data_IF_192163708475
#
_entry.id   IF_192163708475
#
_cell.length_a   1.000
_cell.length_b   1.000
_cell.length_c   1.000
_cell.angle_alpha   90.00
_cell.angle_beta   90.00
_cell.angle_gamma   90.00
#
_symmetry.space_group_name_H-M   'P 1'
#
loop_
_entity.id
_entity.type
_entity.pdbx_description
1 polymer ?
#
# COMPACT_ATOMS: atom_id res chain seq x y z
N UNK A 1 -46.81 -2.17 -26.37
CA UNK A 1 -46.29 -3.03 -25.00
C UNK A 1 -45.04 -2.83 -25.34
N UNK A 2 -43.97 -3.80 -25.97
CA UNK A 2 -42.53 -3.61 -26.24
C UNK A 2 -41.99 -2.05 -27.04
N UNK A 3 -42.33 -1.18 -27.48
CA UNK A 3 -41.90 -0.17 -27.03
C UNK A 3 -41.91 0.42 -26.10
N UNK A 4 -42.89 0.20 -25.30
CA UNK A 4 -43.37 1.16 -24.38
C UNK A 4 -41.91 0.11 -22.94
N UNK A 5 -41.93 -1.18 -23.05
CA UNK A 5 -40.61 -1.74 -22.44
C UNK A 5 -39.43 -1.49 -22.75
N UNK A 6 -39.44 -1.26 -23.89
CA UNK A 6 -37.50 -0.89 -24.98
C UNK A 6 -37.18 0.54 -23.94
N UNK A 7 -38.49 1.86 -24.05
CA UNK A 7 -38.37 2.87 -23.71
C UNK A 7 -37.62 3.21 -21.68
N UNK A 8 -38.42 2.44 -21.52
CA UNK A 8 -38.18 1.76 -19.73
C UNK A 8 -37.21 1.17 -19.58
N UNK A 9 -36.69 0.44 -20.57
CA UNK A 9 -35.22 -0.46 -19.95
C UNK A 9 -34.38 0.39 -20.23
N UNK A 10 -34.50 1.06 -21.69
CA UNK A 10 -32.98 2.38 -22.21
C UNK A 10 -33.12 3.27 -21.18
N UNK A 11 -34.36 4.15 -20.07
CA UNK A 11 -34.28 5.10 -19.36
C UNK A 11 -33.46 4.51 -17.84
N UNK A 12 -34.18 3.05 -17.96
CA UNK A 12 -33.20 2.33 -16.61
C UNK A 12 -32.43 1.73 -16.59
N UNK A 13 -31.57 1.76 -17.52
CA UNK A 13 -29.80 1.35 -18.20
C UNK A 13 -29.31 3.18 -18.09
N UNK A 14 -29.96 3.95 -18.83
CA UNK A 14 -29.57 5.33 -18.44
C UNK A 14 -29.03 5.31 -17.06
N UNK A 15 -30.49 6.01 -16.61
CA UNK A 15 -30.42 6.01 -14.98
C UNK A 15 -29.01 5.60 -13.72
N UNK A 16 -29.15 4.06 -14.17
CA UNK A 16 -28.09 3.52 -13.54
C UNK A 16 -26.72 3.41 -14.29
N UNK A 17 -26.55 3.95 -15.03
CA UNK A 17 -25.22 4.36 -15.69
C UNK A 17 -24.60 5.06 -15.00
N UNK A 18 -25.35 6.13 -14.64
CA UNK A 18 -25.26 8.12 -14.56
C UNK A 18 -25.22 8.05 -13.13
N UNK A 19 -26.09 6.89 -12.38
CA UNK A 19 -26.28 6.81 -10.94
C UNK A 19 -24.75 6.77 -10.33
N UNK A 20 -24.43 5.33 -11.03
CA UNK A 20 -23.10 4.49 -10.83
C UNK A 20 -21.62 5.47 -11.03
N UNK A 21 -22.19 5.97 -12.36
CA UNK A 21 -21.07 7.23 -12.49
C UNK A 21 -20.74 8.68 -11.41
N UNK A 22 -21.87 9.01 -11.00
CA UNK A 22 -21.67 10.18 -10.27
C UNK A 22 -21.35 9.36 -8.78
N UNK A 23 -21.82 8.29 -8.28
CA UNK A 23 -20.98 7.79 -6.79
C UNK A 23 -19.48 6.95 -6.75
N UNK A 24 -18.93 6.76 -8.25
CA UNK A 24 -17.63 6.43 -8.28
C UNK A 24 -17.11 8.20 -8.54
N UNK A 25 -17.63 9.44 -8.92
CA UNK A 25 -16.96 10.62 -8.42
C UNK A 25 -17.28 11.14 -7.37
N UNK A 26 -18.15 10.76 -6.78
CA UNK A 26 -18.22 11.42 -5.22
C UNK A 26 -17.50 10.22 -4.13
N UNK A 27 -17.05 9.33 -4.47
CA UNK A 27 -16.13 8.22 -4.19
C UNK A 27 -14.19 9.07 -4.29
N UNK A 28 -14.27 9.16 -5.49
CA UNK A 28 -12.98 9.80 -5.73
C UNK A 28 -13.16 10.99 -5.26
N UNK A 29 -14.10 12.24 -5.03
CA UNK A 29 -13.72 13.63 -4.88
C UNK A 29 -13.61 12.96 -2.91
N UNK A 30 -14.24 12.50 -2.57
CA UNK A 30 -14.03 11.80 -0.55
C UNK A 30 -13.06 11.67 -0.68
N UNK A 31 -12.14 10.68 -1.46
CA UNK A 31 -10.47 9.53 -1.71
C UNK A 31 -9.92 11.24 -1.81
N UNK A 32 -9.82 12.52 -2.37
CA UNK A 32 -9.12 13.00 -2.55
C UNK A 32 -8.74 14.21 -1.10
N UNK A 33 -10.18 14.54 -0.93
CA UNK A 33 -10.92 15.56 0.17
C UNK A 33 -9.96 14.81 1.15
N UNK A 34 -10.18 13.52 1.86
CA UNK A 34 -9.38 13.12 3.00
C UNK A 34 -7.49 13.07 2.48
N UNK A 35 -7.25 12.64 1.58
CA UNK A 35 -6.11 12.76 1.01
C UNK A 35 -5.71 14.00 1.37
N UNK A 36 -5.85 14.94 0.52
CA UNK A 36 -5.51 16.28 0.65
C UNK A 36 -5.51 16.71 2.50
N UNK A 37 -6.24 16.44 2.80
CA UNK A 37 -5.62 16.66 4.67
C UNK A 37 -4.77 16.40 5.22
N UNK A 38 -4.08 15.43 4.77
CA UNK A 38 -2.40 14.74 5.44
C UNK A 38 -1.83 16.29 4.89
N UNK A 39 -1.75 17.19 4.40
CA UNK A 39 -1.08 17.75 4.16
C UNK A 39 -0.90 19.33 5.03
N UNK A 40 -2.37 19.25 5.63
CA UNK A 40 -2.32 20.25 6.35
C UNK A 40 -2.29 20.00 8.14
N UNK A 41 -1.51 18.41 7.94
CA UNK A 41 -1.38 18.47 9.61
C UNK A 41 -0.40 18.53 9.91
N UNK A 42 0.41 18.76 10.93
CA UNK A 42 1.27 19.08 11.63
C UNK A 42 2.25 18.27 11.38
N UNK A 43 3.87 18.03 11.55
CA UNK A 43 5.07 17.11 11.54
C UNK A 43 5.14 16.80 12.83
N UNK A 44 4.61 17.09 13.67
CA UNK A 44 4.70 16.88 15.53
C UNK A 44 3.47 16.17 16.15
N UNK A 45 3.32 15.64 16.69
CA UNK A 45 1.85 14.89 17.50
C UNK A 45 1.16 16.13 17.69
N UNK A 46 -0.05 16.34 17.48
CA UNK A 46 -1.00 17.41 18.01
C UNK A 46 -1.34 17.43 19.30
N UNK A 47 -1.21 18.23 19.78
CA UNK A 47 -1.01 18.80 21.49
C UNK A 47 0.41 18.70 22.18
N UNK A 48 1.51 18.52 21.42
CA UNK A 48 3.02 18.02 21.64
C UNK A 48 3.60 19.17 20.96
N UNK A 49 4.84 19.67 21.40
CA UNK A 49 6.00 20.39 20.82
C UNK A 49 6.92 20.01 21.23
N UNK A 50 8.11 20.57 20.60
CA UNK A 50 9.80 19.83 20.71
C UNK A 50 10.00 21.46 21.59
N UNK A 51 10.67 21.50 22.64
CA UNK A 51 10.68 22.12 23.34
C UNK A 51 12.68 22.13 23.71
N UNK A 52 13.67 23.34 23.12
CA UNK A 52 14.69 23.26 23.28
C UNK A 52 15.19 24.43 24.14
N UNK A 53 16.61 24.37 24.35
CA UNK A 53 17.16 25.84 25.20
C UNK A 53 17.03 27.14 24.39
N UNK A 54 16.92 27.67 25.18
CA UNK A 54 16.64 29.24 24.23
C UNK A 54 17.86 29.61 23.43
N UNK A 55 19.27 29.38 23.93
CA UNK A 55 20.67 29.18 22.83
C UNK A 55 20.47 28.48 21.97
N UNK A 56 20.00 27.01 21.88
CA UNK A 56 19.93 26.47 20.57
C UNK A 56 19.20 27.09 19.93
N UNK A 57 19.44 27.30 18.30
CA UNK A 57 19.59 28.32 17.31
C UNK A 57 18.42 27.35 16.50
N UNK A 58 18.54 25.71 16.50
CA UNK A 58 17.32 24.79 15.69
C UNK A 58 16.59 25.25 15.22
N UNK A 59 15.72 25.51 14.62
CA UNK A 59 14.18 25.91 14.29
C UNK A 59 13.41 25.37 13.54
N UNK A 60 13.89 24.29 12.87
CA UNK A 60 13.06 23.29 11.80
C UNK A 60 13.83 22.02 11.91
N UNK A 61 13.33 20.91 12.02
CA UNK A 61 13.83 19.37 11.64
C UNK A 61 12.63 19.13 10.81
N UNK A 62 13.02 17.69 9.97
CA UNK A 62 12.24 17.03 9.01
C UNK A 62 11.96 15.64 10.07
N UNK A 63 10.80 15.38 9.69
CA UNK A 63 9.94 14.13 10.45
C UNK A 63 11.38 13.20 10.90
N UNK A 64 12.11 13.24 9.60
CA UNK A 64 13.28 12.14 9.59
C UNK A 64 14.23 12.44 10.66
N UNK A 65 14.63 13.58 11.04
CA UNK A 65 15.60 14.51 11.46
C UNK A 65 15.56 14.06 13.25
N UNK A 66 13.60 14.40 13.65
CA UNK A 66 13.44 14.39 14.37
C UNK A 66 13.10 12.78 14.78
N UNK A 67 13.27 12.05 14.09
CA UNK A 67 12.90 10.43 14.58
C UNK A 67 14.94 10.29 14.97
N UNK A 68 15.61 10.40 14.06
CA UNK A 68 17.23 9.82 14.38
C UNK A 68 17.39 10.77 15.62
N UNK A 69 16.45 12.06 15.94
CA UNK A 69 17.44 12.43 17.32
C UNK A 69 17.27 11.62 18.56
N UNK A 70 15.49 11.03 18.31
CA UNK A 70 14.88 10.31 19.39
C UNK A 70 15.15 8.95 19.62
N UNK A 71 15.79 8.41 18.23
CA UNK A 71 16.07 7.02 18.28
C UNK A 71 17.80 6.96 18.54
N UNK A 72 18.45 8.42 18.78
CA UNK A 72 19.98 8.24 19.23
C UNK A 72 20.96 8.14 18.33
N UNK A 73 20.46 8.15 16.68
CA UNK A 73 21.26 8.05 15.64
C UNK A 73 21.95 9.26 15.65
N UNK A 74 21.04 10.89 15.49
CA UNK A 74 22.05 11.74 15.54
C UNK A 74 22.02 12.38 17.40
N UNK A 75 23.40 12.15 17.41
CA UNK A 75 23.95 12.32 18.64
C UNK A 75 24.82 14.00 19.28
N UNK A 76 24.90 14.69 17.95
CA UNK A 76 25.17 16.02 18.15
C UNK A 76 24.74 16.96 17.52
N UNK A 77 23.79 18.64 18.02
CA UNK A 77 23.35 18.84 16.72
C UNK A 77 23.89 19.70 16.02
N UNK A 78 25.40 19.73 15.79
CA UNK A 78 25.96 19.98 14.75
C UNK A 78 25.81 19.51 13.69
N UNK A 79 25.42 18.02 13.29
CA UNK A 79 24.25 17.14 12.64
C UNK A 79 23.37 17.84 11.59
N UNK A 80 22.53 18.67 12.84
CA UNK A 80 21.23 19.65 12.30
C UNK A 80 21.76 20.69 12.30
N UNK A 81 22.79 21.68 11.56
CA UNK A 81 22.59 22.97 11.78
C UNK A 81 22.76 23.47 13.03
N UNK A 82 23.18 23.34 14.08
CA UNK A 82 23.38 23.47 15.54
C UNK A 82 24.66 23.75 15.76
N UNK A 83 24.96 24.05 17.63
CA UNK A 83 25.76 24.18 17.93
C UNK A 83 26.95 23.01 17.87
N UNK A 84 28.26 22.99 18.14
CA UNK A 84 28.60 21.47 18.38
C UNK A 84 28.51 21.27 20.09
N UNK A 85 27.16 20.61 20.45
CA UNK A 85 26.52 20.04 22.12
C UNK A 85 26.07 19.28 21.46
N UNK A 86 26.22 18.21 22.57
CA UNK A 86 26.16 17.03 22.30
C UNK A 86 24.19 16.75 22.52
N UNK A 87 23.40 16.18 21.71
CA UNK A 87 21.74 16.18 21.91
C UNK A 87 21.81 14.85 22.98
N UNK A 88 20.60 15.41 24.09
CA UNK A 88 20.05 14.60 25.57
C UNK A 88 18.70 14.96 25.76
N UNK A 89 18.33 13.87 24.97
CA UNK A 89 16.53 13.76 25.22
C UNK A 89 15.56 13.60 26.46
N UNK A 90 14.87 14.43 26.16
CA UNK A 90 14.13 14.58 27.25
C UNK A 90 12.69 13.63 27.10
N UNK A 91 12.21 12.92 27.68
CA UNK A 91 10.86 12.22 27.65
C UNK A 91 10.30 12.62 28.90
N UNK A 92 9.04 12.86 28.70
CA UNK A 92 8.46 13.15 30.08
C UNK A 92 8.27 12.16 31.36
N UNK A 93 8.35 10.38 30.79
CA UNK A 93 9.18 9.43 31.58
C UNK A 93 10.08 9.68 31.96
N UNK A 94 11.27 10.31 31.91
CA UNK A 94 12.39 10.09 32.12
C UNK A 94 12.25 11.19 33.55
N UNK A 95 11.23 11.96 33.58
CA UNK A 95 11.03 13.06 34.98
C UNK A 95 11.12 12.13 36.36
N UNK A 96 10.36 11.16 36.08
CA UNK A 96 9.92 10.01 37.21
C UNK A 96 11.69 9.04 37.66
N UNK A 97 12.72 9.46 37.14
CA UNK A 97 13.68 8.96 37.50
C UNK A 97 14.66 10.48 37.92
N UNK A 98 14.58 11.22 37.54
CA UNK A 98 14.69 12.43 37.70
C UNK A 98 15.00 13.13 39.26
N UNK A 99 13.52 13.15 39.36
CA UNK A 99 13.11 13.94 40.71
C UNK A 99 11.60 12.78 41.26
N UNK A 100 11.61 13.50 42.59
CA UNK A 100 10.49 12.58 43.37
C UNK A 100 8.95 12.34 43.34
N UNK A 101 8.36 11.77 43.61
CA UNK A 101 6.93 12.86 43.19
C UNK A 101 6.45 13.60 44.29
N UNK A 102 7.11 14.01 45.74
CA UNK A 102 6.97 15.19 46.24
C UNK A 102 7.05 16.43 45.15
N UNK A 103 8.36 16.41 44.62
CA UNK A 103 9.22 17.26 43.73
C UNK A 103 7.86 17.93 42.34
N UNK A 104 7.34 16.84 41.78
CA UNK A 104 6.50 16.87 40.77
C UNK A 104 5.36 16.95 40.83
N UNK A 105 4.51 16.57 42.03
CA UNK A 105 3.82 16.85 42.55
C UNK A 105 2.50 16.12 42.71
N UNK A 106 0.92 16.02 43.04
CA UNK A 106 0.55 14.98 42.93
C UNK A 106 -0.58 14.53 41.66
N UNK A 107 -0.43 15.57 40.94
CA UNK A 107 -0.37 15.53 39.45
C UNK A 107 0.28 16.17 38.66
N UNK A 108 1.23 15.98 38.74
CA UNK A 108 2.40 16.76 37.82
C UNK A 108 2.36 18.15 37.59
N UNK A 109 1.67 18.41 38.49
CA UNK A 109 1.53 20.11 38.38
C UNK A 109 2.38 21.03 38.92
N UNK A 110 3.79 20.19 39.47
CA UNK A 110 5.43 21.12 38.91
C UNK A 110 6.14 20.49 37.86
N UNK A 111 5.41 19.74 36.92
CA UNK A 111 6.29 19.01 35.89
C UNK A 111 6.78 19.80 34.98
N UNK A 112 5.85 21.03 34.40
CA UNK A 112 6.44 22.03 33.58
C UNK A 112 7.78 22.97 34.11
N UNK A 113 7.46 23.20 35.74
CA UNK A 113 8.67 23.96 36.28
C UNK A 113 9.87 23.42 36.31
N UNK A 114 10.14 22.34 36.73
CA UNK A 114 11.38 20.92 36.46
C UNK A 114 11.71 20.36 35.00
N UNK A 115 10.57 20.16 34.28
CA UNK A 115 10.90 20.46 32.59
C UNK A 115 11.97 21.42 31.98
N UNK A 116 11.54 22.74 32.69
CA UNK A 116 12.08 23.97 31.84
C UNK A 116 13.39 24.19 32.97
N UNK A 117 13.43 23.69 34.25
CA UNK A 117 15.09 23.95 35.07
C UNK A 117 16.12 23.00 34.04
N UNK A 118 15.45 21.61 34.15
CA UNK A 118 16.44 20.48 32.91
C UNK A 118 16.55 21.24 31.23
N UNK A 119 15.70 21.56 30.45
CA UNK A 119 16.00 22.12 29.57
C UNK A 119 16.80 23.79 29.16
N UNK A 120 16.75 24.67 30.37
CA UNK A 120 17.65 25.65 30.83
C UNK A 120 18.62 25.42 31.38
N UNK A 121 18.79 24.19 31.91
CA UNK A 121 20.26 23.92 32.10
C UNK A 121 21.14 23.18 31.44
N UNK A 122 20.76 22.72 30.23
CA UNK A 122 21.59 22.18 29.33
C UNK A 122 21.43 22.54 27.82
N UNK A 123 21.88 22.90 27.34
CA UNK A 123 21.62 23.95 25.84
C UNK A 123 21.73 22.47 24.94
N UNK A 124 21.91 21.43 25.36
CA UNK A 124 21.85 20.00 24.56
C UNK A 124 20.42 19.56 24.50
N UNK A 125 19.68 19.45 25.83
CA UNK A 125 18.31 19.08 25.56
C UNK A 125 17.49 19.37 24.81
N UNK A 126 16.67 18.24 24.21
CA UNK A 126 15.34 18.42 23.11
C UNK A 126 14.41 17.49 23.91
N UNK A 127 13.37 18.20 24.23
CA UNK A 127 12.06 17.50 25.50
C UNK A 127 10.96 17.54 24.50
N UNK A 128 10.16 15.86 24.45
CA UNK A 128 9.12 16.27 23.41
C UNK A 128 7.59 16.15 24.66
N UNK A 129 7.28 17.34 24.81
CA UNK A 129 6.15 17.36 26.15
C UNK A 129 4.92 18.13 25.17
N UNK A 130 3.70 17.82 26.22
CA UNK A 130 2.63 18.65 26.36
C UNK A 130 2.58 20.07 26.08
N UNK A 131 1.69 20.78 24.83
CA UNK A 131 2.30 22.24 25.06
C UNK A 131 1.71 22.85 26.12
N UNK A 132 1.28 22.71 27.05
CA UNK A 132 0.35 23.22 27.96
C UNK A 132 0.89 23.23 29.01
N UNK A 133 2.30 22.42 28.88
CA UNK A 133 3.32 22.89 29.90
C UNK A 133 4.44 23.60 29.58
N UNK A 134 4.38 24.22 28.40
CA UNK A 134 4.94 25.49 28.33
C UNK A 134 4.25 26.45 27.67
N UNK A 135 3.09 26.53 28.20
CA UNK A 135 2.18 27.81 27.50
C UNK A 135 2.33 28.94 28.46
N UNK A 136 3.16 29.84 28.05
CA UNK A 136 3.24 31.12 28.01
C UNK A 136 5.09 31.60 29.01
N UNK A 137 5.93 30.32 28.74
CA UNK A 137 7.43 30.42 29.16
C UNK A 137 7.82 31.08 27.63
N UNK A 138 8.47 31.99 28.82
CA UNK A 138 9.68 32.88 27.10
C UNK A 138 11.06 32.31 27.56
N UNK A 139 11.77 31.37 28.39
CA UNK A 139 12.74 30.98 28.51
C UNK A 139 13.16 29.71 28.06
N UNK A 140 12.48 29.51 27.31
CA UNK A 140 12.13 28.13 26.04
C UNK A 140 12.26 28.57 25.25
N UNK A 141 12.60 27.83 23.72
CA UNK A 141 12.09 27.81 22.33
C UNK A 141 11.50 26.37 22.03
N UNK A 142 10.97 26.79 21.13
CA UNK A 142 10.33 25.56 20.22
C UNK A 142 10.84 25.67 19.11
N UNK A 143 10.79 24.21 18.27
CA UNK A 143 10.72 24.15 17.12
C UNK A 143 9.32 24.33 16.66
N UNK A 144 9.61 25.38 14.94
CA UNK A 144 8.16 25.18 14.29
C UNK A 144 7.70 24.20 13.80
N UNK A 145 6.11 23.99 14.28
CA UNK A 145 5.24 22.84 13.95
C UNK A 145 5.02 23.32 12.27
N UNK A 146 5.71 23.00 11.27
CA UNK A 146 5.06 22.91 10.08
C UNK A 146 4.61 21.66 9.63
N UNK A 147 3.74 21.75 8.41
CA UNK A 147 2.93 20.86 7.90
C UNK A 147 4.05 19.80 7.13
N UNK A 148 3.52 18.27 7.26
CA UNK A 148 3.76 17.48 6.22
C UNK A 148 4.23 17.89 5.13
N UNK A 149 5.07 17.69 4.44
CA UNK A 149 5.50 18.47 3.01
C UNK A 149 5.38 16.95 2.28
N UNK A 150 5.13 17.00 1.35
CA UNK A 150 4.66 16.43 -0.11
C UNK A 150 5.82 15.43 -0.67
N UNK A 151 6.72 15.87 -1.15
CA UNK A 151 8.20 15.72 -1.00
C UNK A 151 8.32 14.15 -0.07
N UNK A 152 8.02 14.63 1.12
CA UNK A 152 8.53 13.65 1.95
C UNK A 152 7.81 12.05 2.02
N UNK A 153 6.66 12.43 2.07
CA UNK A 153 5.65 11.32 1.47
C UNK A 153 6.15 10.68 0.29
N UNK A 154 5.93 11.20 -0.85
CA UNK A 154 6.16 10.69 -2.43
C UNK A 154 7.46 10.23 -2.39
N UNK A 155 8.39 10.58 -2.01
CA UNK A 155 9.75 9.62 -2.20
C UNK A 155 10.17 9.17 -0.57
N UNK A 156 9.06 9.60 0.53
CA UNK A 156 10.18 8.55 1.50
C UNK A 156 10.19 7.34 1.56
N UNK A 157 11.14 6.96 1.88
CA UNK A 157 11.57 5.29 2.13
C UNK A 157 11.18 4.55 3.48
N UNK A 158 10.79 5.14 4.22
CA UNK A 158 9.91 4.75 5.47
C UNK A 158 8.71 4.73 5.98
N UNK A 159 7.90 4.13 6.17
CA UNK A 159 6.38 3.84 6.70
C UNK A 159 6.51 3.34 8.30
N UNK A 160 6.50 4.70 9.04
CA UNK A 160 5.99 4.47 10.45
C UNK A 160 5.05 5.63 10.83
N UNK A 161 3.58 5.34 10.44
CA UNK A 161 2.57 6.02 10.85
C UNK A 161 2.56 6.42 13.09
N UNK A 162 2.96 5.31 12.94
CA UNK A 162 2.88 5.62 14.68
C UNK A 162 3.76 5.73 15.47
N UNK A 163 5.04 6.16 15.13
CA UNK A 163 5.95 6.57 15.55
C UNK A 163 6.10 7.69 16.03
N UNK A 164 6.77 8.26 17.39
CA UNK A 164 6.67 9.44 18.56
C UNK A 164 8.08 9.97 18.31
N UNK A 165 8.53 11.38 18.38
CA UNK A 165 6.93 12.60 18.23
C UNK A 165 6.79 12.62 16.95
N UNK A 166 7.53 11.79 15.88
CA UNK A 166 6.86 12.49 14.42
C UNK A 166 6.61 11.52 13.31
N UNK A 167 5.07 11.53 13.20
CA UNK A 167 5.07 10.08 12.21
C UNK A 167 5.88 10.17 10.43
N UNK A 168 5.85 9.24 10.23
CA UNK A 168 6.69 9.19 8.90
C UNK A 168 5.89 8.37 8.23
N UNK A 169 5.18 9.15 6.66
CA UNK A 169 4.53 8.52 5.90
C UNK A 169 5.09 8.42 4.64
N UNK A 170 6.25 7.87 4.42
CA UNK A 170 6.95 7.30 3.41
C UNK A 170 6.57 6.74 2.35
N UNK A 171 5.98 6.95 1.33
CA UNK A 171 5.02 5.94 0.87
C UNK A 171 5.54 4.72 -0.23
N UNK A 172 7.20 5.04 -0.58
CA UNK A 172 8.13 4.43 -1.63
C UNK A 172 8.09 2.78 -1.04
N UNK A 173 8.33 2.64 -0.28
CA UNK A 173 8.45 0.91 0.08
C UNK A 173 7.24 -0.07 -0.16
N UNK A 174 5.99 0.94 -0.29
CA UNK A 174 4.71 0.31 -0.29
C UNK A 174 4.60 0.04 -1.61
N UNK A 175 4.54 0.75 -2.75
CA UNK A 175 4.25 1.40 -4.14
C UNK A 175 5.74 -0.22 -4.21
N UNK A 176 6.62 0.39 -4.35
CA UNK A 176 7.70 -1.03 -4.56
C UNK A 176 7.00 -2.64 -3.88
N UNK A 177 6.68 -2.39 -2.91
CA UNK A 177 6.00 -3.46 -2.80
C UNK A 177 5.18 -4.52 -3.22
N UNK A 178 3.76 -3.23 -3.66
CA UNK A 178 2.89 -3.58 -4.78
C UNK A 178 3.42 -3.80 -5.99
N UNK A 179 4.03 -2.98 -6.53
CA UNK A 179 4.70 -3.26 -7.65
C UNK A 179 5.34 -4.53 -8.03
N UNK A 180 6.38 -4.87 -6.99
CA UNK A 180 7.12 -6.03 -7.22
C UNK A 180 6.42 -7.34 -7.13
N UNK A 181 5.07 -7.42 -6.23
CA UNK A 181 4.22 -8.60 -6.08
C UNK A 181 4.18 -9.18 -7.57
N UNK A 182 2.99 -7.61 -7.95
CA UNK A 182 2.22 -8.08 -9.33
C UNK A 182 3.04 -8.24 -10.33
N UNK A 183 4.48 -7.68 -10.05
CA UNK A 183 5.42 -7.56 -11.34
C UNK A 183 5.28 -9.69 -11.76
N UNK A 184 5.83 -10.07 -10.52
CA UNK A 184 6.33 -11.59 -10.14
C UNK A 184 4.72 -12.36 -10.65
N UNK A 185 4.03 -12.23 -10.24
CA UNK A 185 2.64 -13.04 -9.82
C UNK A 185 2.18 -12.50 -11.75
N UNK A 186 2.11 -11.61 -12.58
CA UNK A 186 1.88 -11.73 -14.01
C UNK A 186 3.07 -12.23 -14.93
N UNK A 187 4.31 -12.12 -13.87
CA UNK A 187 5.60 -12.77 -14.76
C UNK A 187 5.01 -14.36 -15.20
N UNK A 188 4.64 -14.87 -13.88
CA UNK A 188 4.16 -16.42 -13.55
C UNK A 188 2.78 -16.69 -14.57
N UNK A 189 2.05 -16.03 -13.94
CA UNK A 189 0.50 -16.24 -14.43
C UNK A 189 0.49 -16.12 -16.00
N UNK A 190 0.71 -15.12 -16.94
CA UNK A 190 0.80 -14.53 -17.90
C UNK A 190 1.24 -15.36 -19.00
N UNK A 191 2.30 -16.10 -18.75
CA UNK A 191 2.86 -17.46 -19.96
C UNK A 191 1.75 -18.56 -19.72
N UNK A 192 1.29 -19.00 -18.68
CA UNK A 192 0.06 -20.17 -18.78
C UNK A 192 -1.10 -19.92 -18.89
N UNK A 193 -1.25 -18.20 -18.40
CA UNK A 193 -2.97 -18.31 -18.79
C UNK A 193 -3.21 -17.95 -20.68
N UNK A 194 -1.91 -17.44 -21.06
CA UNK A 194 -2.50 -17.88 -22.66
C UNK A 194 -1.95 -18.89 -22.98
N UNK A 195 -0.78 -19.66 -22.64
CA UNK A 195 -1.26 -20.92 -23.48
C UNK A 195 -2.06 -21.80 -23.33
N UNK A 196 -2.96 -22.04 -21.73
CA UNK A 196 -4.27 -22.38 -21.77
C UNK A 196 -5.15 -21.77 -22.39
N UNK A 197 -5.93 -21.06 -22.36
CA UNK A 197 -6.40 -20.26 -23.38
C UNK A 197 -6.41 -20.38 -24.87
N UNK A 198 -4.69 -20.37 -25.43
CA UNK A 198 -4.58 -21.02 -26.65
C UNK A 198 -5.18 -21.84 -26.70
N UNK A 199 -4.64 -23.13 -25.59
CA UNK A 199 -4.97 -24.54 -26.10
C UNK A 199 -6.75 -24.66 -26.43
N UNK A 200 -7.41 -23.74 -25.17
CA UNK A 200 -8.77 -24.24 -24.71
C UNK A 200 -9.28 -23.93 -25.31
N UNK A 201 -9.05 -22.46 -26.49
CA UNK A 201 -9.86 -21.80 -27.81
C UNK A 201 -9.97 -22.86 -28.73
N UNK A 202 -8.66 -23.27 -29.49
CA UNK A 202 -8.40 -23.36 -30.70
C UNK A 202 -7.62 -25.01 -30.95
N UNK A 203 -6.89 -25.70 -29.86
CA UNK A 203 -6.51 -26.92 -29.78
C UNK A 203 -7.26 -27.98 -29.53
N UNK A 204 -7.99 -27.92 -28.22
CA UNK A 204 -8.64 -28.60 -27.19
C UNK A 204 -9.84 -29.22 -27.79
N UNK A 205 -9.88 -30.37 -27.64
CA UNK A 205 -11.66 -30.83 -28.16
C UNK A 205 -12.90 -30.81 -27.30
N UNK A 206 -13.60 -30.76 -27.97
CA UNK A 206 -15.09 -30.14 -27.33
C UNK A 206 -15.18 -30.58 -25.68
N UNK A 207 -14.81 -32.15 -25.57
CA UNK A 207 -15.02 -32.48 -23.95
C UNK A 207 -14.78 -32.44 -23.05
N UNK A 208 -12.66 -31.42 -23.61
CA UNK A 208 -11.87 -30.92 -22.36
C UNK A 208 -12.29 -29.92 -21.98
N UNK A 209 -12.32 -29.03 -23.26
CA UNK A 209 -12.94 -27.64 -22.86
C UNK A 209 -14.47 -27.49 -21.86
N UNK A 210 -15.44 -28.15 -22.54
CA UNK A 210 -16.55 -28.41 -21.63
C UNK A 210 -16.56 -28.71 -19.93
N UNK A 211 -15.49 -29.13 -19.96
CA UNK A 211 -15.23 -29.32 -18.74
C UNK A 211 -14.05 -28.70 -17.96
N UNK A 212 -12.94 -28.16 -18.75
CA UNK A 212 -12.34 -27.39 -17.94
C UNK A 212 -12.60 -25.90 -17.95
N UNK A 213 -13.20 -25.36 -18.41
CA UNK A 213 -13.89 -24.06 -18.81
C UNK A 213 -15.34 -23.56 -17.68
N UNK A 214 -15.81 -24.63 -16.85
CA UNK A 214 -16.49 -24.68 -15.63
C UNK A 214 -15.59 -24.57 -14.83
N UNK A 215 -14.47 -25.22 -14.35
CA UNK A 215 -13.67 -25.83 -13.43
C UNK A 215 -12.48 -24.48 -13.49
N UNK A 216 -12.20 -23.36 -14.63
CA UNK A 216 -11.71 -22.57 -14.26
C UNK A 216 -12.24 -21.42 -13.98
N UNK A 217 -13.57 -21.33 -14.29
CA UNK A 217 -14.61 -20.45 -13.63
C UNK A 217 -14.95 -20.77 -12.22
N UNK A 218 -15.19 -21.85 -11.80
CA UNK A 218 -15.34 -22.01 -10.50
C UNK A 218 -14.03 -21.58 -9.42
N UNK A 219 -12.59 -21.48 -9.94
CA UNK A 219 -11.24 -21.02 -9.36
C UNK A 219 -11.55 -19.46 -9.38
N UNK A 220 -12.38 -18.56 -9.92
CA UNK A 220 -13.07 -17.28 -10.05
C UNK A 220 -13.82 -17.18 -8.39
N UNK A 221 -14.43 -18.17 -8.12
CA UNK A 221 -15.31 -17.67 -7.00
C UNK A 221 -15.26 -17.94 -6.01
N UNK A 222 -13.22 -18.51 -5.64
CA UNK A 222 -13.07 -18.96 -4.50
C UNK A 222 -12.48 -17.68 -3.73
N UNK A 223 -13.09 -17.62 -2.42
CA UNK A 223 -12.82 -15.93 -1.84
C UNK A 223 -11.22 -15.98 -1.26
N UNK A 224 -10.80 -14.79 -1.74
CA UNK A 224 -9.03 -14.51 -1.66
C UNK A 224 -8.78 -15.22 -0.70
N UNK A 225 -9.24 -14.93 0.65
CA UNK A 225 -8.83 -15.18 2.07
C UNK A 225 -8.27 -16.87 2.20
N UNK A 226 -9.30 -17.51 1.39
CA UNK A 226 -8.90 -19.32 0.82
C UNK A 226 -7.59 -19.22 0.87
N UNK A 227 -7.57 -18.34 -0.58
CA UNK A 227 -6.06 -18.40 -1.05
C UNK A 227 -4.83 -17.94 -0.26
N UNK A 228 -5.21 -17.26 0.59
CA UNK A 228 -4.34 -16.45 1.59
C UNK A 228 -4.38 -17.55 2.34
N UNK A 229 -4.99 -18.26 3.25
CA UNK A 229 -4.79 -19.58 3.97
C UNK A 229 -4.11 -20.87 3.18
N UNK A 230 -4.53 -20.87 1.91
CA UNK A 230 -3.48 -22.06 1.40
C UNK A 230 -2.04 -21.57 1.24
N UNK A 231 -1.79 -20.53 0.83
CA UNK A 231 -0.71 -19.84 0.54
C UNK A 231 0.41 -20.01 2.03
N UNK A 232 -0.06 -19.46 3.14
CA UNK A 232 -0.04 -19.43 4.44
C UNK A 232 0.62 -20.90 5.05
N UNK A 233 -0.84 -21.50 4.27
CA UNK A 233 -0.18 -23.19 5.23
C UNK A 233 0.59 -24.42 4.33
N UNK A 234 0.68 -23.97 3.19
CA UNK A 234 1.44 -24.41 2.27
C UNK A 234 2.71 -24.04 1.65
N UNK A 235 2.70 -22.85 0.79
CA UNK A 235 3.26 -22.44 0.12
C UNK A 235 4.72 -21.77 1.06
N UNK A 236 4.18 -20.96 1.79
CA UNK A 236 5.15 -20.36 3.01
C UNK A 236 5.94 -21.54 3.65
N UNK A 237 5.43 -22.33 4.54
CA UNK A 237 6.38 -23.57 4.68
C UNK A 237 7.37 -24.11 3.75
N UNK A 238 7.08 -24.42 2.22
CA UNK A 238 7.60 -25.05 1.57
C UNK A 238 8.66 -24.25 0.91
N UNK A 239 8.40 -22.85 0.92
CA UNK A 239 9.37 -22.10 0.42
C UNK A 239 10.29 -22.12 1.54
N UNK A 240 10.08 -22.22 2.46
CA UNK A 240 10.62 -21.80 3.96
C UNK A 240 11.99 -23.11 3.87
N UNK A 241 11.10 -24.43 3.53
CA UNK A 241 11.86 -25.41 3.72
C UNK A 241 13.27 -25.28 2.21
N UNK A 242 12.74 -25.21 1.11
CA UNK A 242 12.87 -25.31 -0.04
C UNK A 242 14.43 -24.56 -0.21
N UNK A 243 14.01 -23.13 0.09
CA UNK A 243 15.16 -22.00 0.46
C UNK A 243 16.34 -21.94 1.81
N UNK A 244 15.70 -22.85 2.73
CA UNK A 244 16.16 -22.67 4.01
C UNK A 244 16.22 -20.90 4.50
N UNK A 245 14.88 -20.59 4.22
CA UNK A 245 14.87 -19.19 5.00
C UNK A 245 14.44 -19.23 6.44
N UNK A 246 14.39 -18.32 6.96
CA UNK A 246 13.75 -17.76 8.47
C UNK A 246 12.93 -18.02 8.86
N UNK A 247 12.06 -17.55 7.84
CA UNK A 247 10.48 -16.99 7.40
C UNK A 247 10.46 -17.42 6.03
N UNK A 248 9.22 -18.03 5.87
CA UNK A 248 8.50 -18.26 4.23
C UNK A 248 7.79 -17.16 3.88
N UNK A 249 7.21 -16.25 4.96
CA UNK A 249 6.71 -14.82 4.12
C UNK A 249 7.16 -14.49 3.43
N UNK A 250 6.96 -13.81 2.23
CA UNK A 250 8.09 -13.09 1.10
C UNK A 250 7.09 -12.87 0.02
N UNK A 251 7.97 -11.97 -0.93
CA UNK A 251 7.55 -11.11 -2.12
C UNK A 251 6.65 -12.63 -3.64
N UNK A 252 7.71 -13.65 -3.06
CA UNK A 252 7.30 -14.84 -3.60
C UNK A 252 6.26 -15.77 -3.63
N UNK A 253 6.53 -16.10 -2.14
CA UNK A 253 5.02 -16.47 -1.20
C UNK A 253 3.90 -15.56 -2.30
N UNK A 254 3.79 -14.72 -1.75
CA UNK A 254 2.43 -13.74 -2.50
C UNK A 254 2.88 -13.58 -3.95
N UNK A 255 3.52 -13.54 -4.71
CA UNK A 255 3.62 -13.43 -6.46
C UNK A 255 2.92 -14.70 -6.71
N UNK A 256 3.38 -16.07 -5.81
CA UNK A 256 2.44 -17.53 -6.49
C UNK A 256 1.48 -17.37 -6.23
N UNK A 257 0.64 -16.91 -4.81
CA UNK A 257 -0.72 -17.09 -4.53
C UNK A 257 -1.36 -15.85 -5.65
N UNK A 258 -0.75 -14.69 -5.60
CA UNK A 258 -1.48 -14.37 -6.72
C UNK A 258 -1.87 -14.87 -8.38
N UNK A 259 -0.49 -15.15 -8.35
CA UNK A 259 -0.43 -16.17 -9.96
C UNK A 259 -1.51 -16.98 -10.37
N UNK A 260 -1.80 -17.46 -9.17
CA UNK A 260 -3.40 -18.55 -9.61
C UNK A 260 -4.47 -18.28 -9.04
N UNK A 261 -4.38 -16.58 -8.60
CA UNK A 261 -5.51 -16.04 -8.34
C UNK A 261 -5.55 -15.10 -9.75
N UNK A 262 -4.56 -15.17 -10.78
CA UNK A 262 -4.63 -13.86 -11.70
C UNK A 262 -4.89 -14.84 -13.05
N UNK A 263 -4.51 -16.22 -12.96
CA UNK A 263 -4.85 -17.56 -13.94
C UNK A 263 -6.53 -17.31 -14.63
N UNK A 264 -7.56 -17.42 -13.85
CA UNK A 264 -8.40 -18.02 -14.56
C UNK A 264 -9.41 -16.88 -15.06
N UNK A 265 -9.03 -15.19 -14.51
CA UNK A 265 -9.03 -14.09 -15.29
C UNK A 265 -8.54 -14.27 -16.60
N UNK A 266 -7.20 -14.45 -16.61
CA UNK A 266 -6.32 -14.18 -17.83
C UNK A 266 -6.74 -15.21 -18.95
N UNK A 267 -7.28 -16.47 -18.35
CA UNK A 267 -7.46 -17.64 -19.28
C UNK A 267 -8.84 -17.67 -20.08
N UNK A 268 -10.19 -17.07 -18.96
CA UNK A 268 -11.33 -17.17 -19.56
C UNK A 268 -11.61 -15.87 -20.55
N UNK A 269 -10.93 -14.56 -20.06
CA UNK A 269 -10.87 -13.89 -21.23
C UNK A 269 -10.47 -13.85 -22.56
N UNK A 270 -9.28 -14.13 -22.27
CA UNK A 270 -8.45 -14.69 -24.06
C UNK A 270 -9.08 -15.50 -24.40
N UNK A 271 -9.64 -16.53 -23.87
CA UNK A 271 -9.88 -17.76 -24.79
C UNK A 271 -11.33 -17.69 -25.08
N UNK A 272 -12.00 -16.45 -24.79
CA UNK A 272 -13.27 -15.89 -25.47
C UNK A 272 -13.17 -15.11 -26.41
N UNK A 273 -12.27 -14.37 -26.29
CA UNK A 273 -11.68 -13.18 -26.96
C UNK A 273 -10.99 -14.36 -28.59
N UNK A 274 -10.23 -15.44 -28.38
CA UNK A 274 -10.27 -16.07 -29.68
C UNK A 274 -11.15 -16.48 -30.09
N UNK A 275 -12.13 -17.06 -29.34
CA UNK A 275 -13.46 -17.83 -30.01
C UNK A 275 -14.32 -16.86 -30.33
N UNK A 276 -14.19 -15.83 -30.16
CA UNK A 276 -15.02 -14.81 -31.22
C UNK A 276 -14.63 -14.48 -32.37
N UNK A 277 -13.52 -14.56 -32.88
CA UNK A 277 -13.21 -14.79 -34.04
C UNK A 277 -13.71 -15.60 -35.28
N UNK A 278 -14.12 -14.87 -36.28
CA UNK A 278 -15.14 -15.33 -37.13
C UNK A 278 -14.26 -17.07 -37.90
N UNK A 279 -15.62 -17.97 -37.67
CA UNK A 279 -15.07 -19.03 -38.48
C UNK A 279 -14.88 -18.67 -39.93
N UNK A 280 -15.47 -18.64 -40.38
CA UNK A 280 -14.58 -17.73 -42.03
C UNK A 280 -13.19 -17.16 -42.13
N UNK A 281 -12.58 -16.39 -41.15
CA UNK A 281 -11.23 -16.27 -41.52
C UNK A 281 -10.39 -17.09 -41.06
N UNK A 282 -10.94 -18.16 -39.90
CA UNK A 282 -9.78 -19.82 -39.66
C UNK A 282 -9.94 -20.65 -41.23
N UNK A 283 -11.23 -20.76 -41.62
CA UNK A 283 -11.67 -21.41 -42.90
C UNK A 283 -11.29 -21.04 -44.09
N UNK A 284 -10.66 -20.21 -44.02
CA UNK A 284 -9.90 -19.02 -45.59
C UNK A 284 -8.83 -19.59 -45.21
N UNK A 285 -8.01 -18.99 -43.70
CA UNK A 285 -6.32 -19.71 -43.98
C UNK A 285 -6.39 -20.89 -43.98
N UNK A 286 -7.07 -21.85 -43.94
CA UNK A 286 -6.28 -22.84 -44.10
C UNK A 286 -6.46 -23.09 -45.06
N UNK A 287 -7.83 -22.91 -45.98
CA UNK A 287 -7.97 -22.81 -47.82
C UNK A 287 -6.57 -22.07 -48.61
N UNK A 288 -6.02 -21.06 -47.97
CA UNK A 288 -4.85 -20.92 -48.40
C UNK A 288 -3.67 -21.88 -48.39
N UNK A 289 -3.44 -22.71 -47.63
CA UNK A 289 -2.70 -23.80 -47.40
C UNK A 289 -1.98 -23.57 -46.13
N UNK A 290 -2.60 -23.05 -45.48
CA UNK A 290 -1.74 -22.24 -43.76
C UNK A 290 -1.79 -24.11 -43.06
N UNK A 291 -1.07 -24.11 -42.40
CA UNK A 291 -0.97 -24.89 -41.61
C UNK A 291 -1.88 -24.69 -40.36
N UNK A 292 -2.69 -25.38 -39.46
CA UNK A 292 -3.50 -25.04 -37.98
C UNK A 292 -3.12 -23.95 -36.77
N UNK A 293 -1.58 -24.51 -37.43
CA UNK A 293 0.19 -23.39 -36.28
C UNK A 293 -0.47 -21.56 -36.80
N UNK A 294 0.22 -21.79 -38.23
CA UNK A 294 0.30 -20.68 -38.59
C UNK A 294 -0.88 -19.99 -38.42
N UNK A 295 -2.43 -20.51 -38.90
CA UNK A 295 -3.76 -19.99 -38.26
C UNK A 295 -3.97 -19.38 -37.19
N UNK A 296 -3.87 -19.57 -36.06
CA UNK A 296 -3.17 -19.67 -34.74
C UNK A 296 -2.59 -18.45 -34.49
N UNK A 297 -1.29 -18.27 -35.17
CA UNK A 297 -0.13 -17.41 -34.76
C UNK A 297 -0.23 -16.00 -35.72
N UNK A 298 -1.26 -16.41 -37.24
CA UNK A 298 -1.28 -15.07 -37.57
C UNK A 298 -2.70 -14.50 -38.19
N UNK A 299 -3.39 -15.21 -37.69
CA UNK A 299 -4.90 -15.34 -37.79
C UNK A 299 -5.68 -14.90 -36.46
N UNK A 300 -5.84 -15.85 -35.87
CA UNK A 300 -6.54 -15.93 -34.47
C UNK A 300 -6.02 -15.11 -33.62
N UNK A 301 -4.91 -14.96 -33.08
CA UNK A 301 -4.19 -14.35 -32.03
C UNK A 301 -4.14 -12.25 -32.74
N UNK A 302 -3.93 -12.01 -33.71
CA UNK A 302 -3.76 -10.82 -34.45
C UNK A 302 -5.32 -10.24 -34.61
N UNK A 303 -6.32 -11.49 -34.33
CA UNK A 303 -7.66 -10.95 -34.51
C UNK A 303 -8.38 -10.86 -33.17
N UNK A 304 -7.55 -11.57 -32.17
CA UNK A 304 -8.46 -11.24 -30.79
C UNK A 304 -7.52 -10.76 -29.92
N UNK A 305 -6.29 -9.62 -30.37
CA UNK A 305 -5.62 -9.02 -29.42
C UNK A 305 -6.55 -8.56 -28.44
N UNK A 306 -6.52 -7.04 -29.04
CA UNK A 306 -8.17 -6.63 -28.04
C UNK A 306 -8.35 -7.03 -26.87
N UNK A 307 -9.17 -8.21 -27.42
CA UNK A 307 -9.73 -9.15 -26.09
C UNK A 307 -8.30 -9.95 -25.03
N UNK A 308 -7.39 -10.54 -25.91
CA UNK A 308 -6.44 -11.00 -24.71
C UNK A 308 -5.54 -9.80 -24.19
N UNK A 309 -5.67 -8.66 -24.70
CA UNK A 309 -5.19 -8.09 -23.73
C UNK A 309 -6.16 -7.50 -22.58
N UNK A 310 -7.34 -7.43 -23.16
CA UNK A 310 -8.18 -6.65 -21.92
C UNK A 310 -7.95 -7.89 -21.12
N UNK A 311 -7.83 -8.97 -21.24
CA UNK A 311 -8.06 -10.56 -20.23
C UNK A 311 -6.54 -10.36 -19.42
N UNK A 312 -5.66 -9.26 -19.63
CA UNK A 312 -3.92 -9.33 -18.84
C UNK A 312 -4.15 -8.34 -18.28
N UNK A 313 -4.91 -7.19 -18.73
CA UNK A 313 -5.22 -5.66 -18.08
C UNK A 313 -5.89 -5.97 -16.96
N UNK A 314 -7.23 -6.69 -16.82
CA UNK A 314 -7.66 -7.26 -16.13
C UNK A 314 -7.06 -8.43 -14.90
N UNK A 315 -6.00 -8.64 -15.15
CA UNK A 315 -5.24 -9.95 -14.28
C UNK A 315 -4.67 -9.00 -13.34
N UNK A 316 -3.58 -8.48 -14.18
CA UNK A 316 -3.19 -7.39 -13.90
C UNK A 316 -3.71 -6.06 -12.66
N UNK A 317 -4.68 -5.78 -12.55
CA UNK A 317 -5.76 -4.95 -11.77
C UNK A 317 -5.74 -5.77 -10.80
N UNK A 318 -6.22 -6.82 -10.83
CA UNK A 318 -6.67 -8.01 -10.18
C UNK A 318 -5.54 -8.28 -8.63
N UNK A 319 -4.36 -8.67 -9.83
CA UNK A 319 -3.05 -8.93 -8.96
C UNK A 319 -2.45 -7.13 -8.12
N UNK A 320 -3.05 -5.98 -8.72
CA UNK A 320 -2.43 -4.62 -7.72
C UNK A 320 -2.98 -4.35 -6.46
N UNK A 321 -4.52 -5.22 -6.45
CA UNK A 321 -5.50 -4.49 -5.95
C UNK A 321 -6.05 -5.69 -5.20
N UNK A 322 -4.88 -6.42 -4.95
CA UNK A 322 -5.43 -8.13 -3.85
C UNK A 322 -4.92 -7.17 -2.79
N UNK A 323 -6.14 -7.86 -1.43
CA UNK A 323 -5.87 -7.46 0.12
C UNK A 323 -5.06 -8.33 0.61
N UNK A 324 -6.57 -9.11 0.68
CA UNK A 324 -6.85 -10.17 1.58
C UNK A 324 -5.26 -11.57 1.67
N UNK A 325 -5.13 -12.02 0.65
CA UNK A 325 -4.38 -13.19 0.39
C UNK A 325 -2.86 -12.51 0.22
N UNK A 326 -2.40 -10.94 0.10
CA UNK A 326 -1.62 -10.77 -0.11
C UNK A 326 -0.84 -10.69 1.67
N UNK A 327 -1.65 -10.09 2.45
CA UNK A 327 -1.53 -9.56 3.62
C UNK A 327 -1.18 -11.05 4.19
N UNK A 328 -2.08 -12.20 4.17
CA UNK A 328 -1.47 -13.47 4.84
C UNK A 328 0.05 -13.85 4.98
N UNK A 329 0.63 -13.91 3.33
CA UNK A 329 1.72 -14.54 3.06
C UNK A 329 2.99 -13.68 2.93
N UNK A 330 2.99 -12.53 2.55
CA UNK A 330 4.28 -11.36 2.53
C UNK A 330 4.51 -10.91 3.66
N UNK A 331 4.58 -11.33 5.02
CA UNK A 331 4.86 -10.87 5.93
C UNK A 331 5.05 -9.55 6.13
N UNK A 332 4.00 -8.78 5.47
CA UNK A 332 3.79 -7.36 5.61
C UNK A 332 4.94 -6.46 6.38
N UNK A 333 6.12 -6.54 6.16
CA UNK A 333 7.47 -5.79 6.20
C UNK A 333 7.17 -4.41 5.47
N UNK A 334 7.31 -2.93 5.63
CA UNK A 334 6.98 -1.56 5.27
C UNK A 334 8.82 -1.49 4.78
N UNK A 335 9.40 -2.63 4.10
CA UNK A 335 10.97 -2.15 3.45
C UNK A 335 10.72 -2.24 2.07
N UNK A 336 12.04 -1.84 1.56
CA UNK A 336 12.08 -1.77 -0.53
C UNK A 336 12.67 -3.00 -0.61
N UNK A 337 11.83 -3.75 -1.08
CA UNK A 337 12.62 -5.09 -1.65
C UNK A 337 13.51 -5.39 -2.80
N UNK A 338 14.36 -5.99 -2.40
CA UNK A 338 15.63 -6.08 -3.04
C UNK A 338 15.74 -7.61 -3.53
N UNK A 339 15.28 -8.37 -2.96
CA UNK A 339 14.92 -10.00 -3.39
C UNK A 339 13.62 -10.03 -3.35
N UNK A 340 13.40 -10.99 -3.94
CA UNK A 340 12.18 -11.50 -4.03
C UNK A 340 11.24 -12.73 -2.78
N UNK A 341 12.46 -13.09 -2.27
CA UNK A 341 12.50 -14.06 -0.70
C UNK A 341 12.09 -13.40 -0.04
N UNK A 342 12.35 -11.93 0.35
CA UNK A 342 11.74 -11.27 1.47
C UNK A 342 10.87 -10.65 1.60
N UNK A 343 10.45 -10.68 2.66
CA UNK A 343 9.19 -10.12 2.66
C UNK A 343 8.65 -8.58 2.77
N UNK A 344 7.64 -7.99 2.47
CA UNK A 344 7.16 -6.70 2.15
C UNK A 344 5.79 -6.40 2.34
N UNK A 345 5.17 -4.85 2.66
CA UNK A 345 4.12 -4.61 2.56
C UNK A 345 3.61 -4.29 1.45
N UNK A 346 2.14 -4.36 0.70
CA UNK A 346 1.68 -3.77 -0.19
C UNK A 346 0.68 -2.62 0.13
N UNK A 347 0.56 -1.65 -0.43
CA UNK A 347 -0.43 -0.70 -0.02
C UNK A 347 -2.06 -1.13 0.08
N UNK A 348 -2.70 -2.18 -0.64
CA UNK A 348 -3.66 -3.05 0.02
C UNK A 348 -3.99 -3.44 0.78
N UNK A 349 -3.00 -4.09 1.37
CA UNK A 349 -2.42 -4.83 2.90
C UNK A 349 -1.98 -3.65 4.00
N UNK A 350 -1.38 -2.54 3.56
CA UNK A 350 -1.76 -1.10 4.63
C UNK A 350 -3.04 -0.72 5.30
N UNK A 351 -3.22 -0.70 4.02
CA UNK A 351 -4.72 0.16 3.83
C UNK A 351 -5.62 -1.08 4.98
N UNK A 352 -5.71 -1.86 4.67
CA UNK A 352 -6.45 -3.22 5.27
C UNK A 352 -6.13 -3.59 6.76
N UNK A 353 -4.77 -3.57 6.80
CA UNK A 353 -4.35 -3.55 8.63
C UNK A 353 -4.39 -2.58 9.32
N UNK A 354 -4.12 -1.35 8.60
CA UNK A 354 -4.00 -0.35 9.61
C UNK A 354 -5.41 0.87 9.61
N UNK A 355 -6.57 0.99 9.09
CA UNK A 355 -7.50 1.93 8.52
C UNK A 355 -8.45 1.53 9.93
N UNK A 356 -8.28 0.42 10.40
CA UNK A 356 -9.75 0.02 11.29
C UNK A 356 -8.89 0.82 12.75
N UNK A 357 -7.53 0.75 12.76
CA UNK A 357 -6.79 1.39 13.96
C UNK A 357 -6.43 2.75 14.30
N UNK A 358 -6.93 3.47 12.98
CA UNK A 358 -6.15 4.86 12.73
C UNK A 358 -7.49 5.91 13.02
N UNK A 359 -7.18 6.77 14.29
CA UNK A 359 -8.39 7.85 14.86
C UNK A 359 -8.59 8.72 13.42
N UNK A 360 -10.24 8.95 13.19
CA UNK A 360 -10.86 9.57 12.02
C UNK A 360 -10.28 10.65 12.22
N UNK A 361 -10.04 11.23 11.05
CA UNK A 361 -9.65 12.84 10.59
C UNK A 361 -7.71 13.40 11.38
N UNK A 362 -7.37 12.38 11.70
CA UNK A 362 -5.79 12.12 11.83
C UNK A 362 -4.99 11.70 10.75
N UNK A 363 -3.98 12.45 10.85
CA UNK A 363 -2.60 12.06 9.87
C UNK A 363 -2.81 10.86 9.43
N UNK A 364 -2.48 9.84 10.41
CA UNK A 364 -2.42 8.14 10.16
C UNK A 364 -3.57 8.02 8.97
N UNK A 365 -5.03 7.88 9.43
CA UNK A 365 -6.40 7.97 8.82
C UNK A 365 -5.94 8.33 7.36
N UNK A 366 -5.77 10.02 7.19
CA UNK A 366 -6.02 10.60 5.89
C UNK A 366 -4.33 10.36 5.57
N UNK A 367 -3.67 9.54 5.46
CA UNK A 367 -2.26 9.05 4.94
C UNK A 367 -2.63 7.79 4.50
N UNK A 368 -3.63 6.91 4.70
CA UNK A 368 -4.55 5.70 3.84
C UNK A 368 -5.46 5.90 3.03
N UNK A 369 -6.19 6.83 2.76
CA UNK A 369 -6.74 7.77 1.96
C UNK A 369 -5.79 7.98 0.43
N UNK A 370 -4.94 8.65 0.89
CA UNK A 370 -3.58 9.16 -0.16
C UNK A 370 -3.01 7.36 -0.69
N UNK A 371 -2.53 6.86 -0.14
CA UNK A 371 -2.81 5.46 -0.69
C UNK A 371 -3.74 4.78 -1.45
N UNK A 372 -5.04 4.51 -0.91
CA UNK A 372 -6.44 4.36 -2.12
C UNK A 372 -6.65 5.63 -2.95
N UNK A 373 -6.31 6.76 -2.65
CA UNK A 373 -5.67 7.29 -4.35
C UNK A 373 -4.73 7.13 -5.12
N UNK A 374 -3.82 6.65 -4.60
CA UNK A 374 -2.59 6.20 -5.46
C UNK A 374 -2.80 4.84 -6.54
N UNK A 375 -3.66 4.41 -5.32
CA UNK A 375 -4.06 2.61 -6.16
C UNK A 375 -5.52 2.87 -7.23
N UNK A 376 -6.18 4.31 -6.89
CA UNK A 376 -6.91 4.32 -8.03
C UNK A 376 -6.57 4.39 -9.44
N UNK A 377 -5.82 5.68 -9.56
CA UNK A 377 -4.96 6.49 -10.31
C UNK A 377 -3.41 5.41 -10.73
#
# INVERSE_FOLDING_TARGET
MKKWIDIIASRVLTVSGFTTSIVILLIIGFLFKEAGGLFSNPIIQEGYVLALNKSNKVSELSALQIKDLFDEEITNWSEVGGADVPVKVLRLEDLDKLYTEEELGDEYQYAGDKIAEQINADPGVVAFIPKSLIEGRQDISTIDDRTIPLKDVLFGVEWYPTATPSPIFGIVPLIAGTLWVSFFAILFALPFGLAISIYLAEVANPRVRQFMKPVIELLNGIPSVVYGFFGLAVIVPMLQDTFNLPVGESGLAGSLVLAIMALPTIITVAEDAMRSCPRSMREASLALGATHWQTIYKVVIPNSVSGITSGVVLGIGRAIGETMAVLMVTGNAAIIPTSILEPLRTIPATIAAELGEAPAGGAHYQSLFLLGVILFF
#
